data_IF_537444292693
#
_entry.id   IF_537444292693
#
_cell.length_a   1.000
_cell.length_b   1.000
_cell.length_c   1.000
_cell.angle_alpha   90.00
_cell.angle_beta   90.00
_cell.angle_gamma   90.00
#
_symmetry.space_group_name_H-M   'P 1'
#
loop_
_entity.id
_entity.type
_entity.pdbx_description
1 polymer ?
#
# COMPACT_ATOMS: atom_id res chain seq x y z
N UNK A 1 -16.17 -86.73 2.77
CA UNK A 1 -16.00 -86.23 4.17
C UNK A 1 -14.11 -85.59 4.45
N UNK A 2 -14.53 -84.27 4.63
CA UNK A 2 -13.08 -83.68 5.17
C UNK A 2 -13.85 -82.14 5.20
N UNK A 3 -14.49 -81.82 5.86
CA UNK A 3 -13.62 -80.35 6.80
C UNK A 3 -13.04 -78.93 6.00
N UNK A 4 -13.85 -78.04 6.09
CA UNK A 4 -13.58 -76.86 6.48
C UNK A 4 -14.34 -75.94 7.37
N UNK A 5 -13.80 -76.15 8.43
CA UNK A 5 -14.63 -75.02 9.45
C UNK A 5 -14.32 -73.64 9.55
N UNK A 6 -15.00 -72.12 9.35
CA UNK A 6 -14.39 -71.20 9.86
C UNK A 6 -15.52 -70.47 10.49
N UNK A 7 -15.28 -69.99 11.39
CA UNK A 7 -15.66 -69.65 12.78
C UNK A 7 -16.36 -68.04 12.58
N UNK A 8 -17.88 -67.78 12.57
CA UNK A 8 -18.41 -66.37 12.50
C UNK A 8 -17.80 -65.49 13.39
N UNK A 9 -16.50 -64.79 13.88
CA UNK A 9 -16.11 -63.59 15.12
C UNK A 9 -16.80 -62.61 14.41
N UNK A 10 -17.36 -62.33 15.60
CA UNK A 10 -18.31 -60.91 15.52
C UNK A 10 -17.53 -59.76 15.57
N UNK A 11 -17.19 -59.06 15.18
CA UNK A 11 -16.21 -57.56 15.32
C UNK A 11 -16.71 -56.24 15.31
N UNK A 12 -17.25 -55.70 16.67
CA UNK A 12 -17.78 -54.48 16.75
C UNK A 12 -16.49 -53.53 16.32
N UNK A 13 -16.49 -53.13 15.28
CA UNK A 13 -15.49 -51.81 14.93
C UNK A 13 -15.57 -50.29 15.33
N UNK A 14 -15.11 -49.74 16.43
CA UNK A 14 -15.12 -48.47 16.78
C UNK A 14 -15.54 -47.77 15.93
N UNK A 15 -16.92 -47.22 15.80
CA UNK A 15 -17.06 -45.43 15.24
C UNK A 15 -15.99 -44.43 15.16
N UNK A 16 -14.87 -44.41 14.77
CA UNK A 16 -14.04 -43.69 14.68
C UNK A 16 -14.48 -42.26 13.52
N UNK A 17 -14.51 -40.94 15.00
CA UNK A 17 -15.19 -39.48 14.78
C UNK A 17 -14.35 -39.40 13.42
N UNK A 18 -15.27 -38.75 12.58
CA UNK A 18 -14.93 -38.28 11.14
C UNK A 18 -13.49 -36.66 11.67
N UNK A 19 -12.44 -36.96 10.84
CA UNK A 19 -10.99 -35.83 11.65
C UNK A 19 -11.82 -35.26 11.36
N UNK A 20 -11.32 -34.25 12.21
CA UNK A 20 -11.80 -32.56 12.50
C UNK A 20 -11.19 -32.15 11.99
N UNK A 21 -11.74 -31.03 10.90
CA UNK A 21 -11.59 -29.90 10.06
C UNK A 21 -10.26 -29.85 10.44
N UNK A 22 -8.80 -29.73 9.42
CA UNK A 22 -7.57 -29.18 9.37
C UNK A 22 -7.55 -27.40 10.05
N UNK A 23 -6.72 -27.86 11.27
CA UNK A 23 -6.71 -26.68 11.49
C UNK A 23 -5.61 -25.63 11.25
N UNK A 24 -5.47 -24.47 10.94
CA UNK A 24 -4.20 -23.98 10.58
C UNK A 24 -4.08 -22.88 11.40
N UNK A 25 -2.46 -22.00 11.04
CA UNK A 25 -2.06 -20.68 11.77
C UNK A 25 -1.65 -20.10 11.14
N UNK A 26 -1.41 -18.72 10.90
CA UNK A 26 -1.46 -17.70 10.12
C UNK A 26 -1.48 -16.28 10.91
N UNK A 27 -1.31 -15.10 9.87
CA UNK A 27 -1.07 -13.78 10.48
C UNK A 27 -2.34 -13.21 9.49
N UNK A 28 -2.79 -12.56 10.20
CA UNK A 28 -4.38 -11.92 9.76
C UNK A 28 -3.67 -10.31 8.97
N UNK A 29 -3.72 -10.78 7.64
CA UNK A 29 -3.41 -9.67 6.52
C UNK A 29 -4.16 -8.47 6.29
N UNK A 30 -5.48 -9.29 6.03
CA UNK A 30 -6.82 -7.69 6.13
C UNK A 30 -8.27 -8.56 6.55
N UNK A 31 -8.96 -7.37 6.63
CA UNK A 31 -10.55 -7.69 6.74
C UNK A 31 -11.02 -7.09 5.28
N UNK A 32 -11.99 -7.59 4.82
CA UNK A 32 -12.54 -8.06 3.77
C UNK A 32 -13.99 -7.20 3.95
N UNK A 33 -14.34 -7.90 5.26
CA UNK A 33 -15.88 -7.86 5.49
C UNK A 33 -16.07 -7.98 7.36
N UNK A 34 -17.17 -7.88 8.07
CA UNK A 34 -17.49 -8.50 9.47
C UNK A 34 -17.44 -9.57 8.96
N UNK A 35 -17.41 -10.44 8.41
CA UNK A 35 -17.30 -11.81 7.99
C UNK A 35 -16.31 -12.62 7.69
N UNK A 36 -15.25 -11.72 6.81
CA UNK A 36 -14.76 -12.55 6.12
C UNK A 36 -12.83 -11.90 6.25
N UNK A 37 -12.02 -12.42 6.38
CA UNK A 37 -10.87 -12.25 6.57
C UNK A 37 -9.43 -12.84 5.72
N UNK A 38 -8.25 -12.66 4.93
CA UNK A 38 -7.49 -13.05 4.67
C UNK A 38 -6.12 -13.24 5.65
N UNK A 39 -5.52 -14.48 5.48
CA UNK A 39 -4.46 -14.98 6.66
C UNK A 39 -3.59 -15.49 5.88
N UNK A 40 -2.06 -14.75 5.79
CA UNK A 40 -1.16 -15.29 5.66
C UNK A 40 -0.21 -16.39 6.32
N UNK A 41 0.57 -17.00 5.53
CA UNK A 41 1.50 -17.83 6.63
C UNK A 41 2.09 -16.86 6.96
N UNK A 42 2.91 -17.36 8.42
CA UNK A 42 4.37 -16.77 8.68
C UNK A 42 5.80 -16.77 7.51
N UNK A 43 5.70 -17.53 6.55
CA UNK A 43 6.98 -17.82 5.81
C UNK A 43 6.22 -17.73 4.08
N UNK A 44 6.83 -17.44 3.55
CA UNK A 44 7.14 -17.66 1.64
C UNK A 44 7.36 -16.38 1.29
N UNK A 45 8.05 -16.33 -0.15
CA UNK A 45 8.29 -14.98 -0.61
C UNK A 45 7.48 -15.13 -2.46
N UNK A 46 6.11 -15.09 -2.63
CA UNK A 46 5.69 -14.60 -1.56
C UNK A 46 4.46 -15.30 -0.37
N UNK A 47 4.14 -14.78 0.95
CA UNK A 47 3.72 -16.18 2.12
C UNK A 47 2.29 -16.26 1.45
N UNK A 48 2.03 -17.51 0.89
CA UNK A 48 0.51 -18.07 0.97
C UNK A 48 -0.32 -17.59 1.54
N UNK A 49 -1.44 -17.15 1.27
CA UNK A 49 -2.56 -16.73 1.59
C UNK A 49 -3.80 -17.58 1.44
N UNK A 50 -4.56 -17.24 2.56
CA UNK A 50 -6.08 -17.83 2.71
C UNK A 50 -7.57 -16.92 2.88
N UNK A 51 -8.03 -17.15 1.90
CA UNK A 51 -9.57 -16.18 2.49
C UNK A 51 -10.23 -17.22 3.13
N UNK A 52 -10.67 -16.48 4.46
CA UNK A 52 -11.79 -17.32 5.13
C UNK A 52 -13.03 -16.21 5.63
N UNK A 53 -14.03 -16.70 5.17
CA UNK A 53 -15.27 -16.48 5.50
C UNK A 53 -15.89 -17.27 6.95
N UNK A 54 -16.46 -16.31 8.09
CA UNK A 54 -17.01 -17.28 8.86
C UNK A 54 -18.31 -18.20 8.68
N UNK A 55 -18.30 -19.05 9.57
CA UNK A 55 -18.93 -20.00 9.46
C UNK A 55 -20.71 -19.63 9.78
N UNK A 56 -21.25 -20.41 9.28
CA UNK A 56 -22.89 -19.70 9.80
C UNK A 56 -23.26 -18.17 10.23
N UNK A 57 -22.60 -17.41 9.90
CA UNK A 57 -22.67 -16.22 9.96
C UNK A 57 -22.99 -14.95 8.61
N UNK A 58 -23.37 -13.74 8.80
CA UNK A 58 -23.01 -12.42 7.82
C UNK A 58 -23.41 -11.41 8.22
N UNK A 59 -22.23 -10.77 7.72
CA UNK A 59 -22.02 -9.45 8.47
C UNK A 59 -22.78 -8.43 7.61
N UNK A 60 -23.19 -7.39 7.67
CA UNK A 60 -23.65 -5.74 6.71
C UNK A 60 -22.61 -5.62 5.60
N UNK A 61 -23.15 -5.62 4.40
CA UNK A 61 -22.43 -5.22 3.37
C UNK A 61 -21.99 -4.13 3.03
N UNK A 62 -20.96 -4.01 2.73
CA UNK A 62 -19.68 -2.27 3.21
C UNK A 62 -20.19 -2.35 1.56
N UNK A 63 -19.92 -1.01 1.42
CA UNK A 63 -20.09 0.03 -0.14
C UNK A 63 -19.06 -0.39 -0.24
N UNK A 64 -19.21 -0.48 -1.94
CA UNK A 64 -18.38 -0.99 -3.12
C UNK A 64 -17.66 0.50 -4.22
N UNK A 65 -16.82 0.69 -4.27
CA UNK A 65 -16.43 2.24 -5.13
C UNK A 65 -16.79 1.50 -6.56
N UNK A 66 -17.56 2.39 -7.34
CA UNK A 66 -17.73 2.57 -8.96
C UNK A 66 -16.65 2.01 -9.27
N UNK A 67 -17.03 0.88 -9.94
CA UNK A 67 -15.78 0.40 -10.85
C UNK A 67 -15.90 0.56 -12.59
N UNK A 68 -14.84 0.21 -13.26
CA UNK A 68 -15.43 0.33 -14.39
C UNK A 68 -16.87 -0.73 -14.99
N UNK A 69 -17.68 -1.25 -14.50
CA UNK A 69 -18.88 -1.58 -14.96
C UNK A 69 -19.72 -2.26 -13.73
N UNK A 70 -19.84 -1.24 -12.74
CA UNK A 70 -21.02 -1.51 -11.31
C UNK A 70 -21.03 0.08 -10.86
N UNK A 71 -22.29 0.12 -10.55
CA UNK A 71 -23.31 0.99 -9.57
C UNK A 71 -22.04 1.18 -8.32
N UNK A 72 -22.12 2.10 -7.92
CA UNK A 72 -21.85 2.25 -6.84
C UNK A 72 -22.89 2.52 -5.16
N UNK A 73 -22.54 1.09 -4.55
CA UNK A 73 -23.21 0.51 -3.30
C UNK A 73 -22.74 1.68 -2.01
N UNK A 74 -23.90 1.91 -1.11
CA UNK A 74 -23.60 2.59 0.28
C UNK A 74 -23.80 1.31 1.48
N UNK A 75 -23.01 1.69 2.30
CA UNK A 75 -23.00 0.38 3.19
C UNK A 75 -24.35 -0.17 3.69
N UNK A 76 -24.42 -1.19 4.23
CA UNK A 76 -25.58 -1.46 4.53
C UNK A 76 -25.20 -0.93 6.32
N UNK A 77 -26.54 -0.71 7.36
CA UNK A 77 -26.33 0.01 8.56
C UNK A 77 -25.29 -0.93 9.27
N UNK A 78 -24.40 -0.86 10.07
CA UNK A 78 -23.62 -1.53 10.68
C UNK A 78 -22.31 -2.28 10.18
N UNK A 79 -22.33 -1.76 8.86
CA UNK A 79 -20.90 -2.68 8.02
C UNK A 79 -19.79 -2.49 8.31
N UNK A 80 -19.60 -0.55 8.32
CA UNK A 80 -18.18 -0.26 8.77
C UNK A 80 -17.93 -0.11 10.11
N UNK A 81 -18.76 -0.87 11.24
CA UNK A 81 -18.60 -0.93 12.60
C UNK A 81 -17.97 -2.25 12.49
N UNK A 82 -18.61 -3.29 12.18
CA UNK A 82 -18.46 -4.66 12.01
C UNK A 82 -17.17 -5.10 11.32
N UNK A 83 -17.41 -3.98 10.69
CA UNK A 83 -15.39 -4.54 9.96
C UNK A 83 -14.43 -3.95 10.87
N UNK A 84 -14.68 -2.50 11.09
CA UNK A 84 -13.55 -2.09 11.91
C UNK A 84 -13.50 -2.26 13.55
N UNK A 85 -14.44 -3.43 14.11
CA UNK A 85 -14.22 -4.25 15.18
C UNK A 85 -12.99 -5.30 14.95
N UNK A 86 -13.50 -5.61 14.25
CA UNK A 86 -12.83 -7.10 13.29
C UNK A 86 -10.80 -6.49 13.05
N UNK A 87 -11.13 -5.47 12.08
CA UNK A 87 -10.06 -4.59 11.95
C UNK A 87 -9.19 -4.52 13.21
N UNK A 88 -9.93 -3.62 14.08
CA UNK A 88 -8.73 -2.98 15.15
C UNK A 88 -8.16 -4.39 16.27
N UNK A 89 -8.91 -5.64 16.28
CA UNK A 89 -9.15 -6.95 17.14
C UNK A 89 -7.95 -7.78 16.56
N UNK A 90 -8.02 -7.68 15.14
CA UNK A 90 -6.87 -9.05 14.15
C UNK A 90 -6.03 -8.41 13.53
N UNK A 91 -6.13 -7.58 13.04
CA UNK A 91 -5.09 -6.88 11.70
C UNK A 91 -3.67 -7.09 12.39
N UNK A 92 -2.97 -8.30 12.10
CA UNK A 92 -1.61 -8.29 12.53
C UNK A 92 -1.58 -9.58 13.70
N UNK A 93 -2.55 -9.45 14.01
CA UNK A 93 -2.53 -10.58 14.93
C UNK A 93 -2.33 -12.08 14.21
N UNK A 94 -1.66 -12.84 15.24
CA UNK A 94 -1.79 -14.64 14.82
C UNK A 94 -2.94 -14.83 15.36
N UNK A 95 -3.32 -15.58 14.52
CA UNK A 95 -4.85 -16.72 14.85
C UNK A 95 -4.78 -18.30 14.08
N UNK A 96 -5.59 -19.26 15.07
CA UNK A 96 -5.24 -20.17 14.28
C UNK A 96 -7.20 -20.00 13.89
N UNK A 97 -7.32 -21.25 12.73
CA UNK A 97 -8.29 -21.52 12.02
C UNK A 97 -8.80 -22.51 11.14
N UNK A 98 -10.05 -22.94 11.18
CA UNK A 98 -10.73 -24.17 10.61
C UNK A 98 -10.71 -23.72 8.89
N UNK A 99 -11.15 -24.56 8.27
CA UNK A 99 -11.90 -23.91 6.67
C UNK A 99 -12.63 -25.06 6.50
N UNK A 100 -13.35 -25.07 5.61
CA UNK A 100 -14.25 -26.34 5.23
C UNK A 100 -14.96 -25.82 3.64
N UNK A 101 -14.61 -26.12 2.25
CA UNK A 101 -14.81 -25.66 1.48
C UNK A 101 -16.33 -26.62 1.16
N UNK A 102 -17.32 -25.85 0.79
CA UNK A 102 -18.49 -27.05 0.51
C UNK A 102 -18.22 -26.75 -1.11
N UNK A 103 -18.87 -28.37 -1.39
CA UNK A 103 -19.27 -28.56 -2.76
C UNK A 103 -19.38 -27.82 -3.72
N UNK A 104 -20.30 -26.51 -3.50
CA UNK A 104 -20.93 -25.63 -4.46
C UNK A 104 -20.57 -24.57 -4.33
N UNK A 105 -19.51 -24.06 -3.46
CA UNK A 105 -18.85 -22.98 -3.03
C UNK A 105 -17.44 -22.54 -3.23
N UNK A 106 -16.97 -21.85 -3.98
CA UNK A 106 -15.52 -20.85 -4.12
C UNK A 106 -15.27 -20.49 -3.07
N UNK A 107 -16.00 -20.05 -1.60
CA UNK A 107 -15.55 -19.69 -0.58
C UNK A 107 -15.45 -20.86 0.88
N UNK A 108 -14.11 -20.24 0.97
CA UNK A 108 -13.79 -21.65 2.55
C UNK A 108 -14.28 -20.62 3.39
N UNK A 109 -15.57 -21.78 3.93
CA UNK A 109 -15.84 -21.38 5.49
C UNK A 109 -15.14 -21.73 6.81
N UNK A 110 -15.05 -21.00 7.73
CA UNK A 110 -14.52 -21.69 9.07
C UNK A 110 -14.57 -20.66 10.40
N UNK A 111 -14.02 -20.79 11.32
CA UNK A 111 -13.56 -20.50 12.59
C UNK A 111 -12.22 -19.94 13.03
N UNK A 112 -12.45 -18.70 13.40
CA UNK A 112 -11.02 -17.92 13.67
C UNK A 112 -11.00 -17.83 15.46
N UNK A 113 -10.33 -18.49 15.79
CA UNK A 113 -9.32 -18.13 16.98
C UNK A 113 -8.26 -16.99 17.48
N UNK A 114 -8.48 -16.37 18.61
CA UNK A 114 -7.40 -15.76 18.27
C UNK A 114 -6.05 -16.32 19.12
N UNK A 115 -4.76 -16.47 18.86
CA UNK A 115 -3.61 -17.31 19.12
C UNK A 115 -4.03 -18.96 18.74
N UNK A 116 -3.99 -19.62 19.49
CA UNK A 116 -4.69 -21.16 20.08
C UNK A 116 -6.00 -20.86 20.01
N UNK A 117 -6.45 -22.23 19.78
CA UNK A 117 -7.72 -22.65 19.92
C UNK A 117 -8.49 -22.97 21.75
N UNK A 118 -7.80 -22.37 22.31
CA UNK A 118 -8.03 -22.12 23.02
C UNK A 118 -8.40 -20.85 23.92
N UNK A 119 -7.74 -20.19 23.05
CA UNK A 119 -7.73 -18.31 22.70
C UNK A 119 -9.56 -18.28 21.92
N UNK A 120 -9.92 -16.53 22.57
CA UNK A 120 -11.21 -16.40 22.19
C UNK A 120 -11.50 -16.79 20.55
N UNK A 121 -12.72 -17.52 20.47
CA UNK A 121 -13.68 -17.68 19.10
C UNK A 121 -14.21 -16.32 18.41
N UNK A 122 -13.47 -15.53 17.28
CA UNK A 122 -13.89 -14.19 17.22
C UNK A 122 -15.11 -14.25 16.72
N UNK A 123 -15.82 -15.32 15.79
CA UNK A 123 -17.24 -15.58 14.76
C UNK A 123 -18.10 -15.62 16.43
N UNK A 124 -17.82 -16.05 17.29
CA UNK A 124 -18.96 -16.12 18.81
C UNK A 124 -18.74 -14.54 19.49
N UNK A 125 -17.58 -13.70 19.31
CA UNK A 125 -17.58 -12.26 19.31
C UNK A 125 -18.12 -11.37 18.80
N UNK A 126 -18.11 -11.73 17.26
CA UNK A 126 -19.01 -10.63 16.38
C UNK A 126 -20.61 -11.30 16.57
N UNK A 127 -20.80 -12.43 16.82
CA UNK A 127 -22.13 -12.23 17.11
C UNK A 127 -22.81 -11.65 18.49
N UNK A 128 -21.97 -11.86 19.71
CA UNK A 128 -22.07 -11.45 21.04
C UNK A 128 -22.28 -10.15 21.09
N UNK A 129 -21.38 -9.41 20.12
CA UNK A 129 -21.62 -7.86 20.30
C UNK A 129 -22.36 -7.35 19.18
N UNK A 130 -23.08 -8.26 18.16
CA UNK A 130 -24.62 -7.92 17.52
C UNK A 130 -24.24 -7.29 16.21
N UNK A 131 -23.08 -7.78 15.84
CA UNK A 131 -22.27 -7.33 14.35
C UNK A 131 -22.00 -8.09 13.20
N UNK A 132 -22.53 -9.23 13.54
CA UNK A 132 -23.34 -10.11 12.46
C UNK A 132 -24.31 -11.24 12.64
N UNK A 133 -25.20 -11.18 11.49
CA UNK A 133 -26.26 -12.13 11.65
C UNK A 133 -26.49 -13.58 11.77
N UNK A 134 -26.81 -14.46 12.44
CA UNK A 134 -26.90 -15.76 12.43
C UNK A 134 -27.62 -16.44 11.37
N UNK A 135 -27.21 -17.55 11.03
CA UNK A 135 -27.96 -17.90 9.38
C UNK A 135 -28.53 -19.13 10.29
N UNK A 136 -29.26 -19.28 10.82
CA UNK A 136 -30.80 -20.04 11.77
C UNK A 136 -31.15 -21.31 11.29
N UNK A 137 -31.29 -21.02 10.03
CA UNK A 137 -31.93 -21.84 8.54
C UNK A 137 -30.72 -23.47 8.19
N UNK A 138 -29.14 -22.53 8.70
CA UNK A 138 -28.77 -23.82 8.65
C UNK A 138 -28.49 -25.37 8.83
N UNK A 139 -28.14 -26.35 8.68
CA UNK A 139 -28.58 -27.78 9.25
C UNK A 139 -27.85 -28.67 8.90
N UNK A 140 -26.51 -28.45 9.80
CA UNK A 140 -25.38 -29.22 9.55
C UNK A 140 -25.79 -30.75 9.78
N UNK A 141 -24.97 -31.63 9.37
CA UNK A 141 -25.20 -33.15 9.16
C UNK A 141 -24.34 -33.80 10.76
N UNK A 142 -23.13 -32.66 10.83
CA UNK A 142 -23.05 -33.39 12.31
C UNK A 142 -23.15 -32.64 13.18
N UNK A 143 -23.67 -33.58 14.18
CA UNK A 143 -23.94 -33.20 15.86
C UNK A 143 -22.93 -32.09 16.36
N UNK A 144 -21.79 -32.09 16.65
CA UNK A 144 -20.91 -30.61 17.39
C UNK A 144 -20.96 -29.70 16.24
N UNK A 145 -21.21 -29.97 15.10
CA UNK A 145 -21.61 -28.40 14.39
C UNK A 145 -22.69 -27.81 14.89
N UNK A 146 -23.78 -28.84 14.90
CA UNK A 146 -25.35 -28.22 15.25
C UNK A 146 -25.55 -27.87 16.52
N UNK A 147 -24.53 -28.24 17.56
CA UNK A 147 -23.90 -27.69 18.88
C UNK A 147 -23.40 -26.53 18.65
N UNK A 148 -22.66 -26.01 18.05
CA UNK A 148 -21.95 -24.62 17.68
C UNK A 148 -23.11 -23.80 16.92
N UNK A 149 -23.46 -24.32 16.15
CA UNK A 149 -24.79 -23.29 15.52
C UNK A 149 -25.78 -22.66 16.93
N UNK A 150 -26.41 -23.79 17.43
CA UNK A 150 -26.51 -23.60 18.80
C UNK A 150 -26.84 -22.45 19.64
N UNK A 151 -25.27 -22.52 19.99
CA UNK A 151 -24.61 -21.77 20.79
C UNK A 151 -24.16 -20.52 20.12
N UNK A 152 -24.10 -20.46 18.78
CA UNK A 152 -24.41 -19.18 17.87
C UNK A 152 -25.68 -18.20 18.18
N UNK A 153 -26.61 -19.37 18.04
CA UNK A 153 -28.07 -18.84 17.70
C UNK A 153 -28.62 -18.29 19.25
N UNK A 154 -28.16 -18.63 20.31
CA UNK A 154 -27.99 -18.11 21.92
C UNK A 154 -27.52 -16.78 22.46
N UNK A 155 -26.37 -16.94 21.72
CA UNK A 155 -25.26 -15.35 21.49
C UNK A 155 -25.93 -14.46 21.01
N UNK A 156 -26.59 -14.81 19.75
CA UNK A 156 -27.59 -13.52 19.34
C UNK A 156 -28.47 -13.36 19.55
N UNK A 157 -29.31 -14.04 20.53
CA UNK A 157 -30.53 -13.59 21.54
C UNK A 157 -29.61 -13.14 22.49
N UNK A 158 -28.97 -13.50 23.16
CA UNK A 158 -28.29 -12.42 24.06
C UNK A 158 -27.91 -11.10 23.61
N UNK A 159 -27.51 -10.88 22.56
CA UNK A 159 -27.08 -9.50 21.98
C UNK A 159 -28.42 -8.88 21.44
N UNK A 160 -29.46 -9.40 20.90
CA UNK A 160 -30.80 -8.54 20.46
C UNK A 160 -31.30 -8.56 21.80
N UNK A 161 -31.12 -9.07 22.85
CA UNK A 161 -32.12 -8.58 24.15
C UNK A 161 -31.14 -7.60 24.93
N UNK A 162 -29.88 -7.52 24.64
CA UNK A 162 -29.16 -6.50 24.78
C UNK A 162 -28.94 -5.07 24.12
N UNK A 163 -29.55 -5.57 23.32
CA UNK A 163 -29.52 -4.31 22.29
C UNK A 163 -28.23 -3.76 21.50
N UNK A 164 -27.39 -4.76 21.46
CA UNK A 164 -25.61 -4.48 20.73
C UNK A 164 -25.67 -4.20 19.50
N UNK A 165 -24.94 -3.52 19.13
CA UNK A 165 -24.63 -2.93 17.98
C UNK A 165 -25.57 -3.47 17.19
N UNK A 166 -25.88 -3.86 15.82
CA UNK A 166 -27.18 -3.85 15.21
C UNK A 166 -28.59 -3.86 15.60
N UNK A 167 -28.20 -4.60 16.98
CA UNK A 167 -29.89 -4.19 17.48
C UNK A 167 -30.33 -3.29 18.60
N UNK A 168 -28.97 -2.87 18.76
CA UNK A 168 -29.59 -1.22 19.73
C UNK A 168 -30.97 -0.59 18.52
N UNK A 169 -31.37 0.68 19.35
CA UNK A 169 -32.28 1.79 19.01
C UNK A 169 -31.24 2.53 18.35
N UNK A 170 -30.20 2.20 17.83
CA UNK A 170 -30.01 4.00 16.91
C UNK A 170 -30.74 3.62 15.97
N UNK A 171 -30.66 5.34 15.56
CA UNK A 171 -30.81 5.00 14.07
C UNK A 171 -30.03 4.21 12.63
N UNK A 172 -30.71 3.63 12.04
CA UNK A 172 -30.09 2.75 10.62
C UNK A 172 -28.88 3.86 9.73
N UNK A 173 -29.61 4.91 9.82
CA UNK A 173 -29.12 5.87 8.88
C UNK A 173 -27.62 6.42 9.57
N UNK A 174 -27.56 6.68 10.59
CA UNK A 174 -26.56 7.36 11.62
C UNK A 174 -25.20 6.65 11.38
N UNK A 175 -25.06 4.79 10.64
CA UNK A 175 -23.84 4.02 10.98
C UNK A 175 -24.12 4.06 9.04
N UNK A 176 -24.02 4.43 8.30
CA UNK A 176 -23.99 4.51 6.91
C UNK A 176 -22.89 5.84 7.05
N UNK A 177 -21.50 5.67 6.02
CA UNK A 177 -20.42 6.51 5.89
C UNK A 177 -21.10 6.86 4.75
N UNK A 178 -20.77 8.30 4.94
CA UNK A 178 -20.87 9.29 3.55
C UNK A 178 -19.52 9.65 2.82
N UNK A 179 -19.39 8.27 2.07
CA UNK A 179 -17.91 8.08 1.49
C UNK A 179 -18.10 8.77 0.15
N UNK A 180 -16.58 10.19 0.01
CA UNK A 180 -16.52 10.65 -1.12
C UNK A 180 -15.30 9.51 -1.84
N UNK A 181 -15.29 9.09 -2.94
CA UNK A 181 -15.03 8.07 -3.62
C UNK A 181 -14.10 9.57 -4.62
N UNK A 182 -14.45 10.07 -5.03
CA UNK A 182 -13.79 11.00 -6.04
C UNK A 182 -13.60 12.78 -5.44
N UNK A 183 -12.73 13.33 -5.79
CA UNK A 183 -12.58 14.75 -5.53
C UNK A 183 -12.42 15.37 -6.70
N UNK A 184 -13.54 16.25 -6.58
CA UNK A 184 -13.17 17.39 -7.73
C UNK A 184 -11.99 18.45 -7.50
N UNK A 185 -11.71 18.93 -6.52
CA UNK A 185 -10.60 19.75 -6.21
C UNK A 185 -9.87 18.98 -5.66
N UNK A 186 -8.99 18.17 -5.47
CA UNK A 186 -8.15 17.05 -4.76
C UNK A 186 -7.03 18.80 -4.22
N UNK A 187 -6.68 19.79 -4.24
CA UNK A 187 -5.84 20.82 -3.94
C UNK A 187 -6.69 21.40 -2.84
N UNK A 188 -7.96 22.05 -3.22
CA UNK A 188 -8.86 22.39 -1.81
C UNK A 188 -8.37 21.57 -0.51
N UNK A 189 -8.63 20.18 -0.70
CA UNK A 189 -9.11 19.09 0.30
C UNK A 189 -7.24 19.26 1.27
N UNK A 190 -6.19 19.72 0.19
CA UNK A 190 -4.75 19.78 0.86
C UNK A 190 -4.79 21.23 1.30
N UNK A 191 -5.49 21.94 1.03
CA UNK A 191 -5.27 23.74 1.40
C UNK A 191 -6.47 23.14 2.82
N UNK A 192 -7.28 22.72 3.16
CA UNK A 192 -8.57 22.41 4.05
C UNK A 192 -7.29 21.93 4.87
N UNK A 193 -6.75 20.92 5.01
CA UNK A 193 -5.94 20.48 6.04
C UNK A 193 -4.66 21.20 6.35
N UNK A 194 -4.01 21.94 5.23
CA UNK A 194 -2.80 22.91 5.32
C UNK A 194 -1.59 22.37 6.22
N UNK A 195 -1.43 21.28 6.45
CA UNK A 195 0.18 20.00 6.34
C UNK A 195 -0.59 19.72 7.81
N UNK A 196 -1.72 19.52 8.81
CA UNK A 196 -1.75 19.07 9.56
C UNK A 196 -1.67 17.88 9.40
N UNK A 197 -1.99 16.50 10.47
CA UNK A 197 -1.36 15.83 10.14
C UNK A 197 -3.19 15.12 10.60
N UNK A 198 -3.57 14.02 9.35
CA UNK A 198 -5.09 13.86 9.58
C UNK A 198 -4.99 12.19 9.63
N UNK A 199 -6.27 11.96 10.71
CA UNK A 199 -5.86 10.79 10.83
C UNK A 199 -6.58 9.50 9.69
N UNK A 200 -6.08 8.50 9.27
CA UNK A 200 -6.58 8.00 7.97
C UNK A 200 -6.68 6.29 8.08
N UNK A 201 -6.91 5.30 7.47
CA UNK A 201 -7.00 4.13 7.90
C UNK A 201 -6.71 3.72 6.03
N UNK A 202 -5.23 3.44 6.03
CA UNK A 202 -4.96 2.64 4.53
C UNK A 202 -5.96 1.29 4.25
N UNK A 203 -6.41 1.48 3.18
CA UNK A 203 -7.39 0.66 2.53
C UNK A 203 -6.19 -0.43 1.62
N UNK A 204 -5.61 -0.11 0.58
CA UNK A 204 -5.17 -0.95 -0.25
C UNK A 204 -3.72 0.00 -0.70
N UNK A 205 -2.83 -0.94 -1.05
CA UNK A 205 -1.57 -0.72 -1.24
C UNK A 205 -1.02 -1.14 -2.32
N UNK A 206 -1.08 -0.18 -3.32
CA UNK A 206 -1.59 -0.34 -5.35
C UNK A 206 -0.14 -0.56 -5.27
N UNK A 207 1.10 -0.15 -5.02
CA UNK A 207 2.56 -0.23 -5.07
C UNK A 207 3.69 0.10 -3.63
N UNK A 208 4.71 -0.02 -3.85
CA UNK A 208 5.31 0.74 -2.28
C UNK A 208 5.47 2.09 -1.87
N UNK A 209 5.45 2.54 -3.17
CA UNK A 209 5.01 3.86 -2.85
C UNK A 209 3.57 4.49 -3.09
N UNK A 210 2.56 4.35 -3.34
CA UNK A 210 1.30 3.79 -3.60
C UNK A 210 0.54 3.53 -2.80
N UNK A 211 -0.60 3.93 -2.28
CA UNK A 211 -1.39 3.36 -1.15
C UNK A 211 -2.98 4.48 -1.58
N UNK A 212 -3.77 3.43 -1.22
CA UNK A 212 -5.29 4.48 -0.69
C UNK A 212 -5.70 4.51 0.47
N UNK A 213 -6.09 5.25 0.86
CA UNK A 213 -7.07 5.74 2.12
C UNK A 213 -7.88 6.19 2.54
N UNK A 214 -8.95 6.24 3.70
CA UNK A 214 -9.74 6.90 4.02
C UNK A 214 -9.15 8.28 5.09
N UNK A 215 -9.47 9.24 4.89
CA UNK A 215 -9.27 10.40 5.77
C UNK A 215 -10.58 10.78 6.87
N UNK A 216 -10.08 10.40 7.79
CA UNK A 216 -11.29 10.65 8.86
C UNK A 216 -11.40 12.01 9.29
N UNK A 217 -12.55 12.36 9.59
CA UNK A 217 -13.76 11.59 10.00
C UNK A 217 -14.58 11.44 9.09
N UNK A 218 -14.20 12.43 7.70
CA UNK A 218 -14.98 12.59 6.60
C UNK A 218 -15.22 11.71 5.67
N UNK A 219 -14.47 10.48 5.66
CA UNK A 219 -14.30 9.60 4.86
C UNK A 219 -14.28 9.60 2.92
N UNK A 220 -12.66 10.63 3.47
CA UNK A 220 -11.82 10.97 2.02
C UNK A 220 -11.71 9.85 1.17
N UNK A 221 -11.85 9.39 0.54
CA UNK A 221 -11.05 7.92 0.11
C UNK A 221 -10.11 8.52 -1.59
N UNK A 222 -8.78 8.94 -0.95
CA UNK A 222 -7.61 9.14 -1.92
C UNK A 222 -6.93 7.88 -2.24
N UNK A 223 -5.92 8.59 -3.34
CA UNK A 223 -5.08 7.95 -3.62
C UNK A 223 -3.82 8.92 -3.35
N UNK A 224 -3.17 8.00 -2.29
CA UNK A 224 -1.73 8.57 -1.58
C UNK A 224 -0.61 8.10 -2.46
N UNK A 225 0.38 9.07 -2.81
CA UNK A 225 1.78 8.43 -3.63
C UNK A 225 2.56 9.34 -2.19
N UNK A 226 3.14 8.39 -1.90
CA UNK A 226 4.43 8.62 -0.36
C UNK A 226 5.36 9.85 -1.13
N UNK A 227 5.68 11.17 -0.49
CA UNK A 227 6.25 11.90 -0.96
C UNK A 227 8.06 12.19 -0.75
N UNK A 228 8.80 12.17 -1.74
CA UNK A 228 9.77 12.07 -1.60
C UNK A 228 10.63 10.89 -2.17
N UNK A 229 9.85 9.54 -2.57
CA UNK A 229 10.31 8.76 -2.70
C UNK A 229 9.42 7.68 -4.09
N UNK A 230 9.76 6.95 -4.96
CA UNK A 230 9.82 5.78 -5.55
C UNK A 230 9.37 4.49 -5.47
N UNK A 231 9.18 3.66 -5.88
CA UNK A 231 9.06 2.15 -5.67
C UNK A 231 8.85 1.77 -7.15
N UNK A 232 9.20 0.44 -7.37
CA UNK A 232 9.31 0.30 -8.77
C UNK A 232 7.83 -0.57 -9.11
N UNK A 233 7.35 -0.11 -10.05
CA UNK A 233 5.50 -0.11 -10.12
C UNK A 233 5.77 -1.48 -11.71
N UNK A 234 4.34 -1.49 -11.33
CA UNK A 234 3.66 -2.76 -12.64
C UNK A 234 3.43 -2.09 -13.90
N UNK A 235 4.28 -2.05 -15.36
CA UNK A 235 3.96 -1.28 -16.40
C UNK A 235 2.76 -1.95 -16.42
N UNK A 236 1.52 -0.76 -17.25
CA UNK A 236 0.59 -0.74 -17.59
C UNK A 236 0.20 -1.39 -19.27
N UNK A 237 -0.42 -2.37 -20.01
CA UNK A 237 -0.40 -2.56 -21.22
C UNK A 237 -1.28 -1.35 -21.43
N UNK A 238 -1.96 -1.00 -23.12
CA UNK A 238 -2.54 -0.63 -23.60
C UNK A 238 -4.23 -0.11 -23.26
N UNK A 239 -4.66 -1.35 -22.46
CA UNK A 239 -5.78 -1.22 -21.87
C UNK A 239 -6.13 -0.69 -20.57
N UNK A 240 -4.71 -0.43 -19.95
CA UNK A 240 -3.88 -0.17 -18.74
C UNK A 240 -4.12 -0.92 -17.61
N UNK A 241 -4.07 -2.01 -18.43
CA UNK A 241 -3.82 -3.65 -17.08
C UNK A 241 -2.58 -3.44 -16.66
N UNK A 242 -2.12 -4.13 -15.65
CA UNK A 242 -0.69 -5.10 -15.47
C UNK A 242 -0.62 -5.53 -16.57
N UNK A 243 0.55 -5.29 -17.53
CA UNK A 243 1.40 -5.88 -18.21
C UNK A 243 2.42 -6.99 -17.81
N UNK A 244 1.53 -8.29 -17.98
CA UNK A 244 2.50 -9.58 -17.40
C UNK A 244 3.85 -9.95 -17.89
N UNK A 245 4.04 -9.43 -19.55
CA UNK A 245 5.17 -9.20 -20.16
C UNK A 245 6.62 -9.05 -19.66
N UNK A 246 6.16 -7.96 -18.85
CA UNK A 246 7.52 -7.21 -18.03
C UNK A 246 7.35 -7.14 -16.94
N UNK A 247 8.71 -8.28 -16.80
CA UNK A 247 9.21 -8.26 -14.79
C UNK A 247 9.94 -7.33 -14.88
N UNK A 248 9.38 -6.40 -13.62
CA UNK A 248 10.12 -5.76 -13.09
C UNK A 248 10.95 -5.72 -11.48
N UNK A 249 12.08 -6.12 -11.81
CA UNK A 249 12.42 -6.47 -10.03
C UNK A 249 11.55 -5.94 -8.95
N UNK A 250 11.65 -6.46 -8.06
CA UNK A 250 11.08 -5.84 -6.57
C UNK A 250 10.22 -5.03 -6.13
N UNK A 251 9.23 -5.54 -7.25
CA UNK A 251 7.55 -4.47 -7.50
C UNK A 251 6.79 -5.43 -6.05
N UNK A 252 6.72 -6.74 -6.43
CA UNK A 252 5.94 -7.55 -5.36
C UNK A 252 6.93 -7.44 -3.65
N UNK A 253 8.56 -7.60 -3.95
CA UNK A 253 8.59 -7.54 -2.46
C UNK A 253 8.59 -5.81 -1.74
N UNK A 254 8.56 -4.64 -2.64
CA UNK A 254 8.14 -3.01 -2.51
C UNK A 254 6.91 -2.65 -1.75
N UNK A 255 5.71 -3.74 -2.25
CA UNK A 255 4.59 -3.69 -1.89
C UNK A 255 4.74 -4.51 -0.98
N UNK A 256 4.80 -5.89 -1.02
CA UNK A 256 4.41 -6.44 0.75
C UNK A 256 5.41 -5.70 1.78
N UNK A 257 6.55 -5.05 1.41
CA UNK A 257 7.04 -4.32 2.62
C UNK A 257 6.49 -3.36 3.14
N UNK A 258 5.42 -2.52 2.60
CA UNK A 258 4.35 -1.71 3.10
C UNK A 258 3.13 -2.33 3.39
N UNK A 259 2.73 -3.48 2.48
CA UNK A 259 1.44 -4.29 3.13
C UNK A 259 0.88 -5.24 4.48
N UNK A 260 2.34 -5.19 5.33
CA UNK A 260 2.78 -5.73 6.23
C UNK A 260 2.92 -4.97 7.26
N UNK A 261 3.36 -3.55 7.00
CA UNK A 261 3.12 -2.95 7.92
C UNK A 261 2.08 -1.54 7.87
N UNK A 262 1.13 -1.49 7.12
CA UNK A 262 0.47 -0.63 6.95
C UNK A 262 -1.13 -0.95 6.56
N UNK A 263 -0.96 -1.89 5.51
CA UNK A 263 -2.38 -2.08 4.93
C UNK A 263 -3.38 -2.26 6.16
N UNK A 264 -4.35 -1.60 6.20
CA UNK A 264 -5.85 -1.90 7.12
C UNK A 264 -4.89 -1.38 8.64
N UNK A 265 -4.23 -0.59 8.54
CA UNK A 265 -3.00 0.53 10.41
C UNK A 265 -3.76 1.60 9.79
N UNK A 266 -4.44 1.88 11.44
CA UNK A 266 -4.85 3.82 11.76
C UNK A 266 -3.14 4.31 11.68
N UNK A 267 -3.08 5.43 10.90
CA UNK A 267 -2.04 6.38 10.65
C UNK A 267 -2.33 7.57 10.58
N UNK A 268 -1.70 8.50 11.01
CA UNK A 268 -1.82 10.44 10.08
C UNK A 268 -1.04 9.91 9.08
N UNK A 269 -2.12 11.04 7.63
CA UNK A 269 -1.44 11.32 6.67
C UNK A 269 -1.17 13.04 6.89
N UNK A 270 0.31 13.86 6.42
CA UNK A 270 0.67 14.96 5.89
C UNK A 270 0.40 14.96 4.59
N UNK A 271 -0.79 15.83 4.33
CA UNK A 271 -1.28 15.89 2.96
C UNK A 271 -0.40 17.31 2.42
N UNK A 272 0.56 17.50 1.34
CA UNK A 272 1.37 17.94 0.78
C UNK A 272 1.37 18.84 -0.35
N UNK A 273 0.48 18.05 -1.56
CA UNK A 273 0.68 18.72 -3.13
C UNK A 273 -0.47 17.54 -3.39
N UNK A 274 -1.07 17.76 -4.84
CA UNK A 274 -1.36 17.07 -5.73
C UNK A 274 -1.35 16.87 -6.98
N UNK A 275 -0.73 15.32 -8.05
CA UNK A 275 -0.50 15.34 -8.88
C UNK A 275 -1.98 14.86 -9.86
N UNK A 276 -2.75 15.43 -10.43
CA UNK A 276 -3.90 14.99 -10.77
C UNK A 276 -4.70 14.94 -10.31
N UNK A 277 -5.35 13.43 -9.85
CA UNK A 277 -6.33 12.75 -9.11
C UNK A 277 -5.64 11.89 -7.44
N UNK A 278 -4.26 12.46 -8.05
CA UNK A 278 -3.52 11.61 -6.69
C UNK A 278 -3.08 12.63 -5.82
N UNK A 279 -2.86 12.37 -4.21
CA UNK A 279 -2.61 13.08 -3.28
C UNK A 279 -1.19 12.35 -3.34
N UNK A 280 -0.21 13.85 -2.88
CA UNK A 280 1.15 13.60 -2.45
C UNK A 280 0.80 13.96 -0.52
N UNK A 281 2.12 12.92 0.31
CA UNK A 281 1.90 13.18 0.98
C UNK A 281 3.13 12.21 1.76
N UNK A 282 3.46 12.71 3.07
CA UNK A 282 4.01 11.38 4.32
C UNK A 282 2.89 10.71 5.11
N UNK A 283 3.17 9.62 5.23
CA UNK A 283 2.09 8.88 6.25
C UNK A 283 3.53 8.63 7.70
N UNK A 284 2.78 9.10 8.37
CA UNK A 284 3.05 9.18 9.85
C UNK A 284 2.94 7.55 10.86
N UNK A 285 3.67 7.20 10.81
CA UNK A 285 3.22 5.95 12.01
C UNK A 285 4.23 5.87 13.28
N UNK A 286 3.93 5.72 14.71
CA UNK A 286 4.59 5.66 15.82
C UNK A 286 6.15 4.95 15.90
N UNK A 287 5.40 3.54 15.15
CA UNK A 287 7.25 3.15 14.43
C UNK A 287 8.17 3.61 13.66
N UNK A 288 7.92 4.66 13.25
CA UNK A 288 8.75 5.27 11.94
C UNK A 288 8.19 5.79 10.38
N UNK A 289 9.16 5.96 9.97
CA UNK A 289 8.55 6.61 8.17
C UNK A 289 9.16 4.95 7.47
N UNK A 290 7.98 4.94 6.82
CA UNK A 290 7.65 3.90 5.82
C UNK A 290 8.76 4.33 4.79
N UNK A 291 8.99 5.65 4.16
CA UNK A 291 9.41 5.79 2.95
C UNK A 291 10.97 5.86 3.30
N UNK A 292 11.55 6.10 4.40
CA UNK A 292 12.73 6.18 4.99
C UNK A 292 12.96 4.42 5.48
N UNK A 293 12.23 3.68 5.22
CA UNK A 293 12.32 2.21 5.86
C UNK A 293 12.46 1.69 4.29
N UNK A 294 11.77 2.15 3.37
CA UNK A 294 11.61 1.36 2.02
C UNK A 294 13.21 1.71 1.59
N UNK A 295 13.49 3.15 1.54
CA UNK A 295 15.07 3.48 0.74
C UNK A 295 16.19 2.90 1.58
N UNK A 296 16.11 3.13 2.85
CA UNK A 296 17.08 2.02 3.70
C UNK A 296 17.27 0.26 2.94
N UNK A 297 16.41 -0.25 2.86
CA UNK A 297 15.92 -1.27 2.45
C UNK A 297 16.69 -1.71 0.81
N UNK A 298 16.45 -0.54 -0.22
CA UNK A 298 16.85 -0.62 -1.11
C UNK A 298 15.37 -0.81 -2.39
N UNK A 299 14.63 -0.34 -1.93
CA UNK A 299 13.59 -1.17 -2.37
C UNK A 299 12.38 0.27 -3.10
N UNK A 300 13.07 1.34 -2.59
CA UNK A 300 12.80 2.92 -3.29
C UNK A 300 14.16 3.85 -3.63
N UNK A 301 13.76 4.38 -4.68
CA UNK A 301 14.33 5.66 -4.83
C UNK A 301 14.37 7.23 -4.32
N UNK A 302 15.28 7.80 -4.24
CA UNK A 302 14.30 9.43 -3.64
C UNK A 302 14.00 9.88 -5.00
N UNK A 303 13.22 10.79 -4.47
CA UNK A 303 12.91 11.94 -6.01
C UNK A 303 12.80 13.22 -6.04
N UNK A 304 13.38 14.17 -6.68
CA UNK A 304 14.02 15.04 -6.17
C UNK A 304 12.23 16.52 -6.04
N UNK A 305 11.96 16.32 -7.05
CA UNK A 305 10.76 17.17 -7.18
C UNK A 305 9.75 16.41 -6.62
N UNK A 306 9.46 15.91 -5.40
CA UNK A 306 8.39 15.50 -4.46
C UNK A 306 9.09 15.91 -3.06
N UNK A 307 10.14 15.80 -3.10
CA UNK A 307 10.88 16.43 -1.48
C UNK A 307 11.09 17.29 -1.79
N UNK A 308 10.71 18.53 -2.89
CA UNK A 308 10.09 19.71 -2.99
C UNK A 308 9.22 20.36 -2.26
N UNK A 309 8.11 19.80 -2.17
CA UNK A 309 6.73 19.80 -2.07
C UNK A 309 6.48 19.28 -0.14
N UNK A 310 7.18 18.92 0.19
CA UNK A 310 7.69 18.25 1.72
C UNK A 310 7.71 19.51 2.93
N UNK A 311 6.49 19.37 3.77
CA UNK A 311 6.64 20.53 4.70
C UNK A 311 7.64 20.16 5.69
N UNK A 312 8.26 18.86 5.95
CA UNK A 312 9.29 18.62 6.86
C UNK A 312 10.59 18.47 5.95
N UNK A 313 11.33 19.43 5.78
CA UNK A 313 12.67 19.45 5.46
C UNK A 313 13.73 18.63 6.17
N UNK A 314 13.46 18.15 7.27
CA UNK A 314 14.53 17.00 8.32
C UNK A 314 14.18 16.08 7.67
N UNK A 315 12.78 15.92 7.19
CA UNK A 315 12.62 14.43 6.55
C UNK A 315 13.38 13.92 5.55
N UNK A 316 13.83 15.33 4.26
CA UNK A 316 14.38 15.33 3.04
C UNK A 316 16.01 14.73 3.05
N UNK A 317 16.86 15.15 4.48
CA UNK A 317 17.98 15.01 4.76
C UNK A 317 17.94 13.51 4.53
N UNK A 318 17.08 12.89 5.82
CA UNK A 318 16.98 11.43 6.32
C UNK A 318 16.89 10.34 4.90
N UNK A 319 15.82 10.88 4.00
CA UNK A 319 15.68 9.92 2.89
C UNK A 319 17.27 9.84 2.28
N UNK A 320 17.84 10.88 1.49
CA UNK A 320 18.95 10.84 1.10
C UNK A 320 19.97 10.08 1.88
N UNK A 321 19.84 10.02 3.43
CA UNK A 321 21.16 9.29 4.02
C UNK A 321 20.51 7.79 4.13
N UNK A 322 19.31 7.57 4.16
CA UNK A 322 18.53 6.40 3.78
C UNK A 322 19.09 5.09 2.79
N UNK A 323 18.91 5.86 1.29
CA UNK A 323 18.84 5.51 0.10
C UNK A 323 20.65 5.57 -0.10
N UNK A 324 21.11 6.55 0.40
CA UNK A 324 23.08 6.27 0.38
C UNK A 324 23.12 5.22 1.19
N UNK A 325 22.97 4.80 2.47
CA UNK A 325 23.08 3.83 3.17
C UNK A 325 22.64 2.36 2.03
N UNK A 326 21.76 2.62 1.68
CA UNK A 326 21.41 1.22 0.72
C UNK A 326 22.01 0.93 -0.65
N UNK A 327 22.48 2.08 -1.29
CA UNK A 327 23.63 2.48 -2.80
C UNK A 327 24.99 1.87 -2.05
N UNK A 328 25.53 2.22 -0.58
CA UNK A 328 26.63 1.26 -0.24
C UNK A 328 26.74 0.30 0.10
N UNK A 329 25.84 -0.38 0.52
CA UNK A 329 25.35 -1.72 0.58
C UNK A 329 24.97 -2.64 -0.18
N UNK A 330 24.59 -1.94 -1.79
CA UNK A 330 24.47 -2.61 -3.09
C UNK A 330 22.73 -3.49 -2.61
N UNK A 331 22.03 -2.78 -1.97
CA UNK A 331 20.71 -4.13 -1.45
C UNK A 331 19.77 -3.66 -2.64
N UNK A 332 19.47 -4.44 -3.23
CA UNK A 332 18.19 -5.05 -4.11
C UNK A 332 18.50 -4.21 -5.18
N UNK A 333 17.64 -2.77 -5.55
CA UNK A 333 17.45 -1.95 -6.48
C UNK A 333 19.42 -1.57 -6.77
N UNK A 334 19.76 -1.36 -5.65
CA UNK A 334 21.18 -1.29 -5.98
C UNK A 334 22.27 -2.06 -6.08
N UNK A 335 21.71 -3.52 -6.38
CA UNK A 335 22.76 -4.48 -6.75
C UNK A 335 23.66 -4.37 -7.65
N UNK A 336 23.72 -3.80 -8.71
CA UNK A 336 24.12 -3.07 -10.03
C UNK A 336 25.02 -1.60 -9.71
N UNK A 337 24.60 -1.12 -8.71
CA UNK A 337 25.12 0.16 -8.43
C UNK A 337 25.99 0.34 -9.09
N UNK A 338 26.93 0.89 -9.91
CA UNK A 338 28.31 1.44 -10.10
C UNK A 338 28.91 2.52 -9.64
N UNK A 339 29.03 3.15 -9.00
CA UNK A 339 29.60 3.63 -8.47
C UNK A 339 30.68 4.39 -9.72
N UNK A 340 30.00 5.53 -10.55
CA UNK A 340 30.53 6.55 -10.96
C UNK A 340 31.31 7.39 -10.27
N UNK A 341 32.38 6.63 -10.01
CA UNK A 341 33.94 7.06 -10.41
C UNK A 341 33.83 7.81 -11.68
N UNK A 342 32.91 8.41 -11.55
CA UNK A 342 34.19 9.94 -12.79
C UNK A 342 35.45 9.55 -11.96
N UNK A 343 35.91 8.89 -13.66
CA UNK A 343 37.51 9.50 -13.66
C UNK A 343 37.89 10.60 -13.86
N UNK A 344 37.62 10.98 -12.79
CA UNK A 344 38.02 12.72 -13.03
C UNK A 344 39.48 12.48 -12.71
N UNK A 345 39.99 12.34 -14.26
CA UNK A 345 41.01 12.56 -14.50
C UNK A 345 42.26 13.50 -13.50
N UNK A 346 42.45 13.28 -12.96
CA UNK A 346 43.14 13.80 -11.42
C UNK A 346 44.59 14.36 -12.23
N UNK A 347 44.81 14.23 -13.81
CA UNK A 347 45.76 14.87 -14.33
C UNK A 347 45.93 16.40 -14.83
N UNK A 348 44.17 16.55 -14.71
CA UNK A 348 44.19 18.56 -14.65
C UNK A 348 43.82 18.60 -13.52
N UNK A 349 44.21 18.86 -12.76
CA UNK A 349 43.77 19.26 -11.03
C UNK A 349 43.61 21.33 -11.69
N UNK A 350 44.22 21.49 -12.30
CA UNK A 350 43.55 23.19 -12.37
C UNK A 350 44.67 23.34 -14.08
N UNK A 351 43.37 24.53 -14.79
CA UNK A 351 43.50 24.66 -16.29
C UNK A 351 43.57 26.38 -16.00
N UNK A 352 44.28 27.22 -16.53
CA UNK A 352 43.85 28.72 -16.67
C UNK A 352 43.59 28.79 -18.10
N UNK A 353 42.11 29.50 -18.40
CA UNK A 353 41.56 30.04 -19.89
C UNK A 353 40.54 30.75 -19.76
N UNK A 354 40.50 31.78 -21.41
CA UNK A 354 39.65 32.73 -21.24
C UNK A 354 37.81 31.64 -21.28
N UNK A 355 37.14 32.57 -20.45
CA UNK A 355 35.55 32.06 -20.68
C UNK A 355 35.24 32.69 -22.36
N UNK A 356 34.97 31.97 -23.38
CA UNK A 356 34.50 32.05 -24.36
C UNK A 356 32.75 32.47 -24.92
N UNK A 357 32.55 31.38 -23.72
CA UNK A 357 30.89 31.23 -24.16
C UNK A 357 30.56 31.21 -22.66
N UNK A 358 29.38 31.50 -21.82
CA UNK A 358 28.59 31.28 -20.63
C UNK A 358 27.17 29.83 -21.75
N UNK A 359 27.63 28.84 -21.55
CA UNK A 359 26.38 27.82 -22.27
C UNK A 359 25.58 27.96 -21.70
N UNK A 360 25.03 27.90 -20.11
CA UNK A 360 24.08 27.72 -19.41
C UNK A 360 24.21 27.89 -18.34
N UNK A 361 23.69 28.03 -16.79
CA UNK A 361 23.81 28.15 -15.66
C UNK A 361 24.58 27.51 -14.99
N UNK A 362 24.87 26.41 -15.12
CA UNK A 362 25.92 24.88 -14.66
C UNK A 362 26.99 25.22 -15.42
N UNK A 363 27.28 25.18 -16.63
CA UNK A 363 28.53 25.15 -17.61
C UNK A 363 28.95 26.21 -18.79
N UNK A 364 29.95 26.62 -18.81
CA UNK A 364 30.57 27.46 -19.44
C UNK A 364 31.84 26.96 -20.94
N UNK A 365 32.13 27.18 -21.54
CA UNK A 365 33.12 27.35 -22.55
C UNK A 365 34.35 27.94 -22.12
N UNK A 366 35.45 27.25 -21.80
CA UNK A 366 37.06 27.96 -21.49
C UNK A 366 37.72 27.61 -22.84
N UNK A 367 38.31 28.28 -23.34
CA UNK A 367 39.62 28.59 -24.48
C UNK A 367 40.73 28.37 -23.93
N UNK A 368 41.28 27.63 -23.85
CA UNK A 368 42.31 26.66 -22.78
C UNK A 368 44.25 28.21 -23.68
N UNK A 369 44.93 27.71 -23.18
CA UNK A 369 46.25 28.78 -23.67
C UNK A 369 46.74 27.88 -25.16
N UNK A 370 46.53 26.66 -25.43
CA UNK A 370 46.95 25.81 -26.48
C UNK A 370 45.26 26.17 -27.62
N UNK A 371 44.73 26.62 -27.32
CA UNK A 371 43.40 27.26 -28.13
C UNK A 371 42.64 25.97 -28.84
N UNK A 372 42.19 25.13 -27.88
CA UNK A 372 41.41 24.24 -27.18
C UNK A 372 40.06 24.30 -26.41
N UNK A 373 38.86 24.45 -26.92
CA UNK A 373 37.35 24.82 -26.23
C UNK A 373 37.08 23.92 -25.02
N UNK A 374 37.41 24.00 -23.85
CA UNK A 374 37.04 22.76 -23.24
C UNK A 374 35.71 23.16 -22.39
N UNK A 375 34.62 22.36 -22.46
CA UNK A 375 33.47 22.95 -21.56
C UNK A 375 33.47 22.38 -20.10
N UNK A 376 33.58 23.24 -19.12
CA UNK A 376 33.47 23.22 -17.96
C UNK A 376 32.05 23.11 -17.29
N UNK A 377 31.82 22.13 -16.46
CA UNK A 377 30.69 22.16 -15.90
C UNK A 377 30.55 22.92 -13.75
N UNK A 378 30.18 23.82 -13.53
CA UNK A 378 30.16 23.28 -12.25
C UNK A 378 29.56 22.62 -10.87
N UNK A 379 30.20 22.41 -10.04
CA UNK A 379 30.21 21.31 -9.18
C UNK A 379 28.68 21.79 -8.28
N UNK A 380 28.19 20.46 -8.23
CA UNK A 380 26.98 20.80 -7.56
C UNK A 380 26.01 21.96 -7.52
N UNK A 381 25.93 22.50 -8.73
CA UNK A 381 24.77 23.47 -9.45
C UNK A 381 24.17 22.39 -10.40
N UNK A 382 22.86 22.54 -10.45
CA UNK A 382 22.03 22.15 -11.01
C UNK A 382 21.13 22.97 -11.46
N UNK A 383 21.23 23.33 -13.03
CA UNK A 383 20.05 24.63 -13.48
C UNK A 383 18.43 23.90 -13.62
N UNK A 384 17.62 24.91 -12.96
CA UNK A 384 16.06 24.03 -13.34
C UNK A 384 15.81 23.76 -14.65
N UNK A 385 15.18 22.64 -14.63
CA UNK A 385 14.62 21.65 -15.52
C UNK A 385 13.16 22.57 -16.31
N UNK A 386 13.73 22.44 -17.84
CA UNK A 386 12.37 23.28 -18.56
C UNK A 386 11.13 22.65 -18.31
N UNK A 387 9.91 23.04 -17.47
CA UNK A 387 8.83 22.42 -17.04
C UNK A 387 7.95 22.28 -18.16
N UNK A 388 8.44 22.38 -19.64
CA UNK A 388 7.68 21.84 -20.42
C UNK A 388 7.62 19.62 -20.58
N UNK A 389 8.65 19.15 -19.78
CA UNK A 389 8.47 17.91 -19.66
C UNK A 389 7.38 17.54 -18.85
N UNK A 390 6.33 16.69 -19.96
CA UNK A 390 4.55 16.66 -19.06
C UNK A 390 5.33 14.91 -18.34
N UNK A 391 5.09 14.75 -17.29
CA UNK A 391 5.23 13.90 -16.68
C UNK A 391 3.91 12.66 -16.97
N UNK A 392 4.41 11.88 -17.78
CA UNK A 392 3.25 11.01 -17.62
C UNK A 392 2.70 10.49 -16.61
N UNK A 393 1.20 9.61 -17.07
CA UNK A 393 0.32 9.26 -15.86
C UNK A 393 1.08 8.04 -14.94
N UNK A 394 2.12 6.99 -15.54
CA UNK A 394 2.82 6.52 -14.80
C UNK A 394 4.15 6.74 -14.22
N UNK A 395 4.82 8.02 -14.62
CA UNK A 395 6.42 8.23 -13.77
C UNK A 395 7.44 7.43 -14.35
N UNK A 396 7.25 6.67 -15.57
CA UNK A 396 8.53 6.37 -16.25
C UNK A 396 8.42 7.01 -17.60
N UNK A 397 9.35 7.44 -18.29
CA UNK A 397 9.97 8.21 -18.96
C UNK A 397 9.51 9.96 -18.78
N UNK A 398 10.10 10.83 -18.61
CA UNK A 398 10.19 12.39 -19.51
C UNK A 398 9.81 11.99 -21.19
N UNK A 399 8.79 12.17 -21.55
CA UNK A 399 8.52 12.37 -22.54
C UNK A 399 9.42 13.49 -23.16
N UNK A 400 11.23 12.98 -23.59
CA UNK A 400 11.82 14.02 -24.42
C UNK A 400 11.15 14.30 -25.23
N UNK A 401 11.08 16.36 -24.93
CA UNK A 401 11.28 17.24 -25.78
C UNK A 401 11.79 16.95 -26.91
N UNK A 402 11.48 17.08 -28.18
CA UNK A 402 12.22 17.00 -29.52
C UNK A 402 13.51 17.17 -29.48
N UNK A 403 14.10 16.08 -30.25
CA UNK A 403 15.42 16.37 -29.68
C UNK A 403 16.04 17.94 -30.36
N UNK A 404 16.48 18.88 -29.20
CA UNK A 404 16.76 20.04 -29.98
C UNK A 404 18.48 20.06 -30.99
N UNK A 405 18.04 20.86 -32.26
CA UNK A 405 18.82 21.17 -33.35
C UNK A 405 20.41 21.52 -32.63
N UNK A 406 21.01 20.86 -33.40
CA UNK A 406 22.80 21.23 -33.07
C UNK A 406 22.62 22.90 -32.87
N UNK A 407 22.38 23.39 -32.44
CA UNK A 407 22.25 24.79 -32.39
C UNK A 407 22.00 25.42 -31.34
N UNK A 408 21.15 24.03 -30.24
CA UNK A 408 20.17 25.01 -29.41
C UNK A 408 20.55 25.68 -28.15
N UNK A 409 21.08 26.94 -27.88
CA UNK A 409 21.58 27.53 -26.71
C UNK A 409 20.41 27.57 -25.81
N UNK A 410 20.51 27.13 -24.10
CA UNK A 410 19.82 27.31 -23.19
C UNK A 410 19.12 28.44 -22.62
N UNK A 411 19.86 29.29 -22.68
CA UNK A 411 20.40 30.48 -21.93
C UNK A 411 19.47 31.34 -22.77
N UNK A 412 19.51 31.25 -23.83
CA UNK A 412 18.92 32.49 -24.84
C UNK A 412 17.03 31.84 -24.89
N UNK A 413 17.28 30.75 -25.40
CA UNK A 413 16.09 29.85 -25.93
C UNK A 413 14.85 29.27 -24.92
N UNK A 414 15.25 29.52 -23.62
CA UNK A 414 14.41 29.63 -22.24
C UNK A 414 13.94 30.98 -21.61
N UNK A 415 12.72 31.21 -21.54
CA UNK A 415 12.32 32.66 -21.22
C UNK A 415 13.16 33.25 -20.03
N UNK A 416 12.97 32.16 -18.86
CA UNK A 416 13.35 32.35 -17.79
C UNK A 416 14.27 32.35 -17.31
N UNK A 417 15.69 31.85 -18.18
CA UNK A 417 16.93 31.35 -17.92
C UNK A 417 17.43 33.15 -17.91
N UNK A 418 17.21 33.70 -18.60
CA UNK A 418 17.54 35.06 -19.46
C UNK A 418 17.69 36.03 -18.18
N UNK A 419 16.45 35.79 -17.16
CA UNK A 419 16.04 36.75 -16.55
C UNK A 419 16.46 36.82 -14.66
N UNK A 420 17.42 35.46 -14.72
CA UNK A 420 17.94 35.38 -13.31
C UNK A 420 19.41 35.60 -13.47
N UNK A 421 19.67 35.38 -14.40
CA UNK A 421 21.27 36.24 -14.85
C UNK A 421 21.66 37.79 -14.82
N UNK A 422 20.84 38.38 -14.31
CA UNK A 422 20.94 40.07 -13.87
C UNK A 422 21.82 39.69 -12.56
N UNK A 423 22.87 39.30 -12.14
CA UNK A 423 23.93 39.20 -11.04
C UNK A 423 24.53 41.01 -11.59
N UNK A 424 24.26 41.92 -10.69
CA UNK A 424 24.65 43.16 -10.76
C UNK A 424 26.61 43.36 -11.12
N UNK A 425 26.65 43.53 -12.19
CA UNK A 425 28.32 44.47 -12.30
C UNK A 425 28.59 44.80 -10.68
N UNK A 426 29.48 44.46 -10.40
CA UNK A 426 30.28 45.48 -9.17
C UNK A 426 31.20 44.97 -9.40
N UNK A 427 32.10 45.65 -10.77
CA UNK A 427 33.56 45.81 -10.42
C UNK A 427 33.63 47.32 -10.48
N UNK A 428 33.77 48.23 -9.88
CA UNK A 428 34.83 49.08 -9.53
C UNK A 428 36.32 48.54 -9.02
#
# INVERSE_FOLDING_TARGET
MSTSNTAAATASGNKENPPAASKLKGIVKQVLSGDTVVIRASKGAPPPEKQITFSYVLAPKLARRPGAGGDETKDEPWAWDSREFLREKLIGQEVTFSYEKPPNSNREYGFVWCGDETGENVVQTMVKEGLVTVRRESRPSEPYKQEELQKLIELEDQAKHAGRGKWSNVNPSEKIREIKWTQENPAHIVTLYNGEPVRAIIEHVRDGSTVRAFLLPDFYYITLMISGIRCPGVKLDQEGKPDLSVKIPFVDEARYFVETRLLQREVKIRLESVNNANFIGTILHPRGNIAESLLREGLAKCVDWSMAVMKDLSCAEKLRAAERIAKEKRLRLWQDFKLNAQHLNYKEKDFTGTVVEVFNGDAINVKLPNGLIKKVFFSSIRIPRDTRSVVGADGEEVVKAPPRGKNYRPLYEIPFMFEKNKLKSVYN
#
